data_IF_926227140370
#
_entry.id   IF_926227140370
#
_cell.length_a   1.000
_cell.length_b   1.000
_cell.length_c   1.000
_cell.angle_alpha   90.00
_cell.angle_beta   90.00
_cell.angle_gamma   90.00
#
_symmetry.space_group_name_H-M   'P 1'
#
loop_
_entity.id
_entity.type
_entity.pdbx_description
1 polymer ?
#
# COMPACT_ATOMS: atom_id res chain seq x y z
N UNK A 1 -1.40 -5.08 -17.69
CA UNK A 1 -1.25 -5.50 -16.28
C UNK A 1 -0.02 -4.96 -15.27
N UNK A 2 0.11 -5.14 -13.89
CA UNK A 2 1.16 -4.40 -13.52
C UNK A 2 2.02 -5.04 -13.03
N UNK A 3 1.63 -6.23 -13.00
CA UNK A 3 2.93 -7.58 -13.11
C UNK A 3 2.48 -9.01 -13.71
N UNK A 4 3.41 -10.47 -13.91
CA UNK A 4 3.01 -11.27 -14.54
C UNK A 4 2.41 -12.19 -13.28
N UNK A 5 2.04 -13.46 -13.68
CA UNK A 5 1.17 -14.75 -12.80
C UNK A 5 1.96 -14.89 -12.00
N UNK A 6 3.31 -15.06 -12.24
CA UNK A 6 4.70 -15.46 -11.65
C UNK A 6 5.50 -14.83 -10.79
N UNK A 7 4.99 -13.26 -10.94
CA UNK A 7 5.61 -12.17 -10.11
C UNK A 7 5.84 -12.63 -8.88
N UNK A 8 6.97 -12.30 -7.85
CA UNK A 8 7.49 -12.10 -6.86
C UNK A 8 7.92 -11.47 -6.15
N UNK A 9 7.61 -10.92 -4.79
CA UNK A 9 8.25 -9.13 -4.11
C UNK A 9 10.04 -9.97 -4.49
N UNK A 10 10.52 -8.32 -4.47
CA UNK A 10 11.72 -8.72 -5.32
C UNK A 10 12.83 -8.95 -4.12
N UNK A 11 12.39 -9.63 -3.26
CA UNK A 11 12.88 -10.39 -2.00
C UNK A 11 12.95 -12.04 -1.99
N UNK A 12 13.72 -12.97 -1.79
CA UNK A 12 13.28 -14.29 -1.55
C UNK A 12 13.40 -14.19 0.02
N UNK A 13 12.25 -15.38 0.58
CA UNK A 13 12.11 -15.45 1.49
C UNK A 13 13.40 -14.96 2.59
N UNK A 14 13.55 -14.88 3.80
CA UNK A 14 14.07 -14.29 4.90
C UNK A 14 14.83 -15.36 5.12
N UNK A 15 15.98 -15.45 4.98
CA UNK A 15 16.36 -17.04 5.56
C UNK A 15 16.25 -16.08 7.72
N UNK A 16 15.74 -17.65 8.17
CA UNK A 16 15.57 -17.47 10.08
C UNK A 16 14.53 -16.11 10.35
N UNK A 17 13.70 -15.70 9.32
CA UNK A 17 12.56 -15.12 9.88
C UNK A 17 11.48 -16.06 9.65
N UNK A 18 10.77 -16.85 11.18
CA UNK A 18 9.95 -17.55 11.26
C UNK A 18 8.78 -16.64 10.84
N UNK A 19 7.73 -16.50 10.04
CA UNK A 19 6.43 -16.19 9.55
C UNK A 19 5.45 -17.34 9.49
N UNK A 20 4.33 -16.72 9.51
CA UNK A 20 2.85 -17.73 9.38
C UNK A 20 2.05 -16.41 9.14
N UNK A 21 1.02 -16.79 8.09
CA UNK A 21 0.18 -16.52 7.38
C UNK A 21 -1.39 -17.03 7.22
N UNK A 22 -2.45 -16.32 6.98
CA UNK A 22 -3.47 -16.87 6.76
C UNK A 22 -4.24 -15.83 6.25
N UNK A 23 -5.13 -16.60 5.21
CA UNK A 23 -6.36 -15.75 4.19
C UNK A 23 -7.54 -15.57 5.34
N UNK A 24 -8.46 -14.39 5.35
CA UNK A 24 -9.32 -14.29 6.41
C UNK A 24 -9.83 -13.54 5.41
N UNK A 25 -11.42 -13.49 6.19
CA UNK A 25 -12.28 -12.70 5.66
C UNK A 25 -12.90 -11.07 6.91
N UNK A 26 -13.07 -10.23 5.98
CA UNK A 26 -12.89 -8.86 7.32
C UNK A 26 -14.57 -8.58 7.01
N UNK A 27 -14.88 -7.84 7.81
CA UNK A 27 -16.48 -7.29 7.52
C UNK A 27 -16.70 -5.49 8.09
N UNK A 28 -16.76 -4.62 7.11
CA UNK A 28 -17.18 -3.40 7.28
C UNK A 28 -18.34 -2.87 8.09
N UNK A 29 -18.41 -2.00 8.58
CA UNK A 29 -19.57 -1.41 9.62
C UNK A 29 -21.14 -1.59 8.31
N UNK A 30 -20.92 -1.70 7.31
CA UNK A 30 -22.11 -1.40 6.44
C UNK A 30 -22.03 -2.74 5.83
N UNK A 31 -21.34 -4.16 6.39
CA UNK A 31 -21.84 -5.64 6.14
C UNK A 31 -21.12 -5.71 5.10
N UNK A 32 -20.32 -5.06 4.35
CA UNK A 32 -19.63 -5.43 3.28
C UNK A 32 -18.40 -6.17 3.61
N UNK A 33 -18.56 -7.55 2.78
CA UNK A 33 -17.04 -8.67 3.19
C UNK A 33 -16.43 -8.51 2.11
N UNK A 34 -14.95 -8.55 2.49
CA UNK A 34 -13.65 -8.44 1.51
C UNK A 34 -12.60 -9.17 2.17
N UNK A 35 -12.15 -9.94 1.22
CA UNK A 35 -10.51 -10.59 1.51
C UNK A 35 -9.92 -9.73 1.92
N UNK A 36 -8.77 -10.99 3.24
CA UNK A 36 -7.03 -10.19 3.25
C UNK A 36 -6.47 -11.25 3.55
N UNK A 37 -5.39 -10.91 4.08
CA UNK A 37 -4.14 -11.49 4.25
C UNK A 37 -3.60 -11.26 5.24
N UNK A 38 -3.48 -11.98 6.36
CA UNK A 38 -2.97 -11.62 7.66
C UNK A 38 -1.31 -12.32 7.64
N UNK A 39 -0.37 -11.88 7.88
CA UNK A 39 1.14 -12.44 7.87
C UNK A 39 1.44 -11.66 10.03
N UNK A 40 2.41 -12.92 10.30
CA UNK A 40 2.64 -12.46 11.59
C UNK A 40 4.07 -12.87 11.51
N UNK A 41 5.06 -12.11 12.38
CA UNK A 41 5.99 -12.28 13.14
C UNK A 41 5.84 -13.56 14.31
N UNK A 42 7.21 -14.42 14.12
CA UNK A 42 7.52 -15.38 15.17
C UNK A 42 7.13 -14.53 16.64
N UNK A 43 7.95 -13.26 16.81
CA UNK A 43 7.74 -12.39 17.97
C UNK A 43 7.31 -11.14 17.64
N UNK A 44 6.07 -10.60 17.39
CA UNK A 44 5.40 -9.33 17.13
C UNK A 44 5.41 -7.94 18.03
N UNK A 45 6.46 -7.92 18.24
CA UNK A 45 7.11 -6.97 19.22
C UNK A 45 6.73 -5.54 18.27
N UNK A 46 7.16 -5.28 17.17
CA UNK A 46 7.49 -4.78 15.93
C UNK A 46 6.35 -3.74 15.49
N UNK A 47 6.24 -2.64 14.42
CA UNK A 47 5.35 -1.86 13.82
C UNK A 47 4.72 -2.84 12.93
N UNK A 48 3.38 -2.27 12.73
CA UNK A 48 2.35 -3.26 11.79
C UNK A 48 2.34 -2.07 10.34
N UNK A 49 2.14 -2.99 9.19
CA UNK A 49 1.50 -2.56 7.81
C UNK A 49 0.25 -2.84 7.51
N UNK A 50 -0.67 -1.85 6.92
CA UNK A 50 -1.77 -2.43 5.69
C UNK A 50 -1.13 -2.10 3.89
N UNK A 51 -1.29 -3.22 3.92
CA UNK A 51 -1.07 -3.40 2.23
C UNK A 51 -2.22 -3.76 1.52
N UNK A 52 -1.95 -1.95 0.51
CA UNK A 52 -2.69 -1.58 -0.57
C UNK A 52 -2.61 -2.00 -1.94
N UNK A 53 -2.48 -3.31 -2.74
CA UNK A 53 -2.62 -4.08 -3.71
C UNK A 53 -2.74 -2.94 -5.05
N UNK A 54 -2.00 -3.18 -5.84
CA UNK A 54 -2.41 -2.76 -7.45
C UNK A 54 -4.11 -2.70 -7.67
N UNK A 55 -3.91 -2.32 -9.36
CA UNK A 55 -5.55 -2.57 -9.73
C UNK A 55 -5.94 -4.24 -10.05
N UNK A 56 -5.23 -5.35 -9.38
CA UNK A 56 -5.69 -6.71 -9.37
C UNK A 56 -5.87 -7.04 -8.15
N UNK A 57 -5.70 -5.91 -6.98
CA UNK A 57 -6.34 -7.01 -5.85
C UNK A 57 -5.29 -7.79 -5.08
N UNK A 58 -6.33 -8.65 -4.09
CA UNK A 58 -5.37 -9.33 -3.18
C UNK A 58 -4.53 -10.18 -3.87
N UNK A 59 -3.85 -10.22 -5.40
CA UNK A 59 -3.19 -11.41 -5.42
C UNK A 59 -2.12 -11.89 -4.84
N UNK A 60 -1.51 -13.33 -5.41
CA UNK A 60 -0.45 -14.20 -4.78
C UNK A 60 0.51 -13.18 -4.29
N UNK A 61 1.26 -11.97 -5.28
CA UNK A 61 2.26 -11.59 -4.87
C UNK A 61 2.26 -10.74 -3.67
N UNK A 62 1.11 -9.68 -3.52
CA UNK A 62 1.05 -9.22 -2.04
C UNK A 62 0.70 -9.97 -0.51
N UNK A 63 0.32 -11.48 -0.64
CA UNK A 63 0.50 -12.43 0.21
C UNK A 63 1.72 -12.77 0.63
N UNK A 64 1.98 -12.83 -0.72
CA UNK A 64 3.96 -13.05 -0.46
C UNK A 64 4.82 -11.95 -0.02
N UNK A 65 4.83 -10.89 -0.52
CA UNK A 65 4.73 -9.71 0.30
C UNK A 65 4.89 -8.82 1.80
N UNK A 66 3.35 -9.56 2.30
CA UNK A 66 3.74 -9.42 3.48
C UNK A 66 3.98 -10.27 4.78
N UNK A 67 3.75 -12.20 3.83
CA UNK A 67 5.28 -12.49 4.61
C UNK A 67 6.42 -12.30 4.87
N UNK A 68 7.48 -11.13 3.65
CA UNK A 68 8.49 -10.93 3.60
C UNK A 68 8.36 -9.80 5.11
N UNK A 69 7.56 -8.77 5.17
CA UNK A 69 7.29 -8.17 6.06
C UNK A 69 7.35 -8.89 7.63
N UNK A 70 6.44 -9.83 7.67
CA UNK A 70 6.56 -10.71 8.83
C UNK A 70 7.78 -10.76 8.86
N UNK A 71 8.70 -11.48 8.00
CA UNK A 71 9.98 -12.33 8.30
C UNK A 71 11.07 -10.73 8.99
N UNK A 72 11.17 -9.86 8.66
CA UNK A 72 11.74 -8.98 9.52
C UNK A 72 11.40 -7.92 10.56
N UNK A 73 9.79 -8.91 11.20
CA UNK A 73 9.71 -8.64 12.43
C UNK A 73 8.17 -7.17 12.25
N UNK A 74 7.70 -7.22 11.22
CA UNK A 74 6.60 -6.56 10.88
C UNK A 74 5.50 -7.25 10.75
N UNK A 75 3.94 -6.77 11.47
CA UNK A 75 3.06 -7.83 11.24
C UNK A 75 2.56 -7.12 9.80
N UNK A 76 1.50 -7.83 8.20
CA UNK A 76 1.39 -7.71 7.73
C UNK A 76 -0.16 -7.76 7.48
N UNK A 77 -1.05 -6.75 7.13
CA UNK A 77 -2.13 -6.90 6.50
C UNK A 77 -2.65 -6.52 5.18
N UNK A 78 -2.63 -7.55 3.96
CA UNK A 78 -2.65 -7.14 2.87
C UNK A 78 -4.29 -7.35 2.64
N UNK A 79 -4.90 -6.10 2.12
CA UNK A 79 -6.27 -6.19 2.06
C UNK A 79 -7.05 -6.27 0.53
N UNK A 80 -8.12 -6.88 0.23
CA UNK A 80 -8.90 -6.81 -1.13
C UNK A 80 -9.67 -5.89 -1.34
N UNK A 81 -9.68 -4.73 -1.62
CA UNK A 81 -10.54 -3.49 -1.86
C UNK A 81 -11.74 -3.46 -2.96
N UNK A 82 -11.91 -4.79 -4.02
CA UNK A 82 -12.80 -5.13 -4.86
C UNK A 82 -14.02 -6.04 -3.76
N UNK A 83 -13.59 -6.20 -2.83
CA UNK A 83 -15.21 -7.43 -2.09
C UNK A 83 -16.29 -6.39 -2.56
N UNK A 84 -16.60 -5.26 -2.46
CA UNK A 84 -18.10 -4.97 -2.92
C UNK A 84 -18.26 -4.91 -4.42
N UNK A 85 -17.36 -4.90 -5.30
CA UNK A 85 -18.09 -5.01 -6.75
C UNK A 85 -17.22 -6.48 -7.25
N UNK A 86 -16.64 -7.73 -6.18
CA UNK A 86 -16.03 -8.65 -7.21
C UNK A 86 -16.54 -9.72 -5.65
N UNK A 87 -16.71 -9.62 -4.82
CA UNK A 87 -17.37 -10.73 -3.42
C UNK A 87 -15.66 -11.10 -3.34
N UNK A 88 -15.68 -12.15 -2.69
CA UNK A 88 -14.83 -12.94 -2.38
C UNK A 88 -14.48 -13.95 -3.30
N UNK A 89 -14.04 -13.56 -4.54
CA UNK A 89 -13.64 -14.71 -5.28
C UNK A 89 -12.18 -14.75 -5.89
N UNK A 90 -11.38 -15.33 -5.55
CA UNK A 90 -9.86 -15.31 -5.96
C UNK A 90 -9.72 -14.04 -6.94
N UNK A 91 -8.33 -13.51 -6.44
CA UNK A 91 -7.52 -12.27 -7.62
C UNK A 91 -6.39 -12.95 -8.09
N UNK A 92 -7.06 -13.81 -8.81
CA UNK A 92 -5.47 -14.67 -9.91
C UNK A 92 -5.90 -14.13 -11.25
N UNK A 93 -4.71 -14.27 -12.31
CA UNK A 93 -4.92 -14.26 -13.77
C UNK A 93 -6.13 -13.88 -14.58
N UNK A 94 -6.78 -14.60 -14.05
CA UNK A 94 -8.38 -14.53 -14.45
C UNK A 94 -9.27 -13.53 -14.33
N UNK A 95 -9.12 -12.81 -13.20
CA UNK A 95 -9.42 -11.60 -12.65
C UNK A 95 -9.75 -10.55 -13.45
N UNK A 96 -10.88 -9.56 -13.98
CA UNK A 96 -10.83 -9.36 -15.14
C UNK A 96 -11.05 -7.89 -14.17
N UNK A 97 -10.33 -6.72 -13.55
CA UNK A 97 -9.96 -5.96 -12.80
C UNK A 97 -10.89 -4.78 -13.22
N UNK A 98 -10.70 -4.24 -14.54
CA UNK A 98 -10.77 -2.64 -15.18
C UNK A 98 -12.44 -2.55 -14.41
N UNK A 99 -13.76 -3.26 -14.60
CA UNK A 99 -15.20 -3.04 -14.45
C UNK A 99 -15.24 -3.24 -12.79
N UNK A 100 -14.19 -3.63 -12.21
CA UNK A 100 -14.22 -3.04 -10.58
C UNK A 100 -13.48 -1.74 -9.99
N UNK A 101 -12.47 -1.44 -10.68
CA UNK A 101 -11.46 0.02 -10.49
C UNK A 101 -12.66 1.25 -11.15
N UNK A 102 -13.63 1.04 -12.26
CA UNK A 102 -14.34 2.25 -12.50
C UNK A 102 -15.70 2.11 -11.17
N UNK A 103 -15.63 1.13 -10.72
CA UNK A 103 -17.18 0.81 -9.80
C UNK A 103 -16.50 1.23 -8.27
N UNK A 104 -15.24 1.27 -8.11
CA UNK A 104 -14.84 1.64 -6.71
C UNK A 104 -14.84 2.84 -6.23
N UNK A 105 -15.19 3.67 -5.09
CA UNK A 105 -15.28 4.70 -4.66
C UNK A 105 -14.21 5.19 -3.15
N UNK A 106 -14.01 6.13 -3.03
CA UNK A 106 -12.91 6.28 -2.08
C UNK A 106 -13.83 6.48 -0.38
N UNK A 107 -15.19 6.59 -0.27
CA UNK A 107 -16.17 6.53 0.99
C UNK A 107 -15.93 5.18 1.15
N UNK A 108 -16.37 4.16 0.30
CA UNK A 108 -16.52 2.63 0.46
C UNK A 108 -15.37 2.06 0.60
N UNK A 109 -14.09 2.43 0.32
CA UNK A 109 -12.90 1.93 0.16
C UNK A 109 -12.05 2.07 1.76
N UNK A 110 -12.54 3.66 2.14
CA UNK A 110 -12.16 3.67 3.42
C UNK A 110 -13.14 3.40 4.85
N UNK A 111 -14.32 2.72 4.38
CA UNK A 111 -15.11 1.93 5.38
C UNK A 111 -14.45 1.09 5.41
N UNK A 112 -13.99 0.01 4.19
CA UNK A 112 -13.18 -1.29 4.34
C UNK A 112 -11.51 -1.17 5.13
N UNK A 113 -11.08 0.38 4.89
CA UNK A 113 -9.88 0.63 5.62
C UNK A 113 -10.15 0.62 7.33
N UNK A 114 -11.20 1.25 7.33
CA UNK A 114 -11.72 1.38 9.12
C UNK A 114 -12.13 -0.36 9.34
N UNK A 115 -12.32 -0.99 9.29
CA UNK A 115 -12.81 -2.55 9.49
C UNK A 115 -11.07 -3.16 9.45
N UNK A 116 -10.25 -2.72 8.76
CA UNK A 116 -8.97 -3.31 8.87
C UNK A 116 -8.17 -3.07 9.65
N UNK A 117 -7.68 -1.60 10.11
CA UNK A 117 -7.02 -1.28 10.84
C UNK A 117 -8.11 -1.50 12.65
N UNK A 118 -8.88 -1.40 12.90
CA UNK A 118 -9.60 -2.26 14.16
C UNK A 118 -9.76 -3.18 14.04
N UNK A 119 -9.25 -4.56 12.63
CA UNK A 119 -9.31 -5.26 13.44
C UNK A 119 -7.64 -5.94 13.48
N UNK A 120 -6.81 -5.13 12.65
CA UNK A 120 -5.18 -5.06 13.25
C UNK A 120 -5.12 -4.20 14.99
N UNK A 121 -5.64 -3.41 15.28
CA UNK A 121 -5.70 -2.88 17.10
C UNK A 121 -6.25 -3.85 17.75
N UNK A 122 -7.38 -4.53 17.27
CA UNK A 122 -8.03 -5.95 18.14
C UNK A 122 -7.36 -7.21 18.40
N UNK A 123 -6.26 -7.17 18.25
CA UNK A 123 -5.21 -8.63 18.07
C UNK A 123 -3.83 -8.10 19.30
N UNK A 124 -3.76 -6.93 19.62
CA UNK A 124 -3.02 -6.51 20.99
C UNK A 124 -3.91 -5.92 21.61
N UNK A 125 -3.08 -6.27 22.82
CA UNK A 125 -3.86 -4.94 24.10
C UNK A 125 -3.02 -3.80 24.18
N UNK A 126 -1.78 -4.11 23.43
CA UNK A 126 -0.81 -2.31 22.94
C UNK A 126 -1.06 -1.82 21.65
N UNK A 127 -0.59 -0.74 21.50
CA UNK A 127 -0.71 0.26 20.55
C UNK A 127 0.41 -0.06 19.75
N UNK A 128 0.07 -0.57 18.19
CA UNK A 128 1.28 -0.60 17.63
C UNK A 128 0.85 0.61 16.52
N UNK A 129 2.53 1.12 16.20
CA UNK A 129 2.78 1.99 15.24
C UNK A 129 2.37 1.30 13.65
N UNK A 130 0.87 1.97 12.71
CA UNK A 130 0.71 1.53 11.77
C UNK A 130 0.96 2.17 11.00
N UNK A 131 1.41 1.75 9.68
CA UNK A 131 1.59 2.17 8.40
C UNK A 131 0.87 1.80 7.00
N UNK A 132 0.55 2.73 6.14
CA UNK A 132 0.05 2.22 5.18
C UNK A 132 0.81 2.11 3.77
N UNK A 133 1.07 0.86 3.42
CA UNK A 133 1.86 0.71 1.80
C UNK A 133 1.03 0.52 0.81
N UNK A 134 1.27 1.22 -0.26
CA UNK A 134 0.26 1.00 -0.98
C UNK A 134 0.98 1.09 -2.61
N UNK A 135 0.37 0.28 -3.63
CA UNK A 135 1.05 0.38 -4.74
C UNK A 135 0.65 0.59 -6.18
N UNK A 136 0.66 1.36 -6.73
CA UNK A 136 -0.05 1.75 -7.89
C UNK A 136 -1.43 2.67 -7.80
N UNK A 137 -2.82 1.86 -7.68
CA UNK A 137 -3.89 2.24 -7.60
C UNK A 137 -3.84 1.69 -6.11
N UNK A 138 -3.07 1.31 -4.79
CA UNK A 138 -3.05 1.22 -3.72
C UNK A 138 -1.79 2.55 -3.13
N UNK A 139 -1.57 2.56 -4.02
CA UNK A 139 -0.93 3.76 -3.76
C UNK A 139 -1.03 5.45 -3.99
N UNK A 140 -2.24 5.56 -4.13
CA UNK A 140 -3.02 6.30 -4.68
C UNK A 140 -3.98 6.75 -3.61
N UNK A 141 -4.53 5.39 -3.21
CA UNK A 141 -5.45 5.49 -2.00
C UNK A 141 -4.77 5.13 -0.65
N UNK A 142 -3.80 5.07 -0.76
CA UNK A 142 -2.71 5.39 0.46
C UNK A 142 -2.57 6.99 0.81
N UNK A 143 -2.58 7.98 0.01
CA UNK A 143 -2.52 8.98 0.03
C UNK A 143 -3.76 10.08 0.15
N UNK A 144 -4.73 9.27 -0.31
CA UNK A 144 -6.45 9.49 0.10
C UNK A 144 -6.89 9.02 1.45
N UNK A 145 -5.84 7.79 1.80
CA UNK A 145 -6.20 7.88 3.23
C UNK A 145 -5.23 8.48 4.41
N UNK A 146 -4.44 9.02 3.92
CA UNK A 146 -3.64 10.15 4.81
C UNK A 146 -4.39 11.62 4.72
N UNK A 147 -5.36 11.78 4.10
CA UNK A 147 -6.11 12.88 4.50
C UNK A 147 -7.26 12.64 5.54
N UNK A 148 -7.24 11.99 5.73
CA UNK A 148 -8.67 11.13 6.84
C UNK A 148 -7.97 11.04 8.31
N UNK A 149 -8.72 10.91 9.25
CA UNK A 149 -7.73 10.89 10.68
C UNK A 149 -8.12 9.25 10.87
N UNK A 150 -7.41 8.79 10.88
CA UNK A 150 -6.68 7.36 11.21
C UNK A 150 -6.02 6.67 11.89
N UNK A 151 -5.01 7.52 13.04
CA UNK A 151 -4.21 7.51 13.70
C UNK A 151 -3.19 6.59 12.73
N UNK A 152 -2.50 6.80 12.34
CA UNK A 152 -1.49 6.27 11.60
C UNK A 152 -0.07 6.90 11.85
N UNK A 153 1.07 6.00 11.97
CA UNK A 153 2.31 6.48 11.71
C UNK A 153 2.94 6.98 10.52
N UNK A 154 2.65 6.65 9.32
CA UNK A 154 3.49 6.50 8.13
C UNK A 154 2.70 6.26 6.61
N UNK A 155 2.96 6.94 5.77
CA UNK A 155 2.61 6.48 4.64
C UNK A 155 3.42 6.24 3.58
N UNK A 156 3.55 5.13 2.77
CA UNK A 156 4.38 4.70 1.66
C UNK A 156 3.82 4.61 0.51
N UNK A 157 3.00 5.31 -0.31
CA UNK A 157 2.63 5.23 -2.31
C UNK A 157 4.29 4.84 -2.84
N UNK A 158 3.84 4.31 -3.17
CA UNK A 158 4.79 3.57 -4.43
C UNK A 158 3.46 3.80 -6.06
N UNK A 159 4.69 4.50 -6.92
CA UNK A 159 3.88 4.90 -8.26
C UNK A 159 2.33 5.37 -8.42
N UNK A 160 2.20 6.22 -7.01
CA UNK A 160 0.86 6.59 -7.16
C UNK A 160 0.26 7.43 -8.41
N UNK A 161 -1.04 6.83 -8.75
CA UNK A 161 -1.47 8.15 -9.56
C UNK A 161 -1.74 9.29 -9.45
N UNK A 162 -1.31 10.65 -9.33
CA UNK A 162 -1.57 11.88 -8.89
C UNK A 162 -2.40 12.96 -9.34
N UNK A 163 -2.85 12.90 -10.41
CA UNK A 163 -3.71 14.08 -11.09
C UNK A 163 -5.15 13.69 -11.08
N UNK A 164 -5.31 12.32 -11.27
CA UNK A 164 -6.61 12.03 -11.57
C UNK A 164 -7.52 12.16 -10.48
N UNK A 165 -8.71 12.38 -10.14
CA UNK A 165 -9.75 12.08 -8.92
C UNK A 165 -10.16 10.54 -9.22
N UNK A 166 -10.49 10.17 -7.99
CA UNK A 166 -11.22 8.79 -7.82
C UNK A 166 -12.72 9.13 -7.82
N UNK A 167 -13.22 8.22 -7.57
CA UNK A 167 -14.98 8.42 -7.45
C UNK A 167 -15.32 9.02 -6.18
N UNK A 168 -15.81 9.55 -6.18
CA UNK A 168 -16.11 10.50 -4.43
C UNK A 168 -15.31 10.45 -4.28
N UNK A 169 -13.84 11.28 -4.21
CA UNK A 169 -13.07 11.73 -3.62
C UNK A 169 -13.59 13.39 -4.08
N UNK A 170 -12.06 14.11 -2.97
CA UNK A 170 -12.91 15.13 -2.77
C UNK A 170 -12.07 15.98 -3.65
N UNK A 171 -11.46 15.34 -5.05
CA UNK A 171 -10.87 16.25 -6.04
C UNK A 171 -9.47 15.16 -5.93
N UNK A 172 -8.54 15.48 -7.23
CA UNK A 172 -7.44 14.64 -7.39
C UNK A 172 -6.56 14.53 -5.84
N UNK A 173 -5.61 13.79 -5.99
CA UNK A 173 -4.67 12.97 -5.26
C UNK A 173 -3.60 13.95 -4.85
N UNK A 174 -3.43 15.19 -5.55
CA UNK A 174 -2.55 16.33 -5.26
C UNK A 174 -3.32 17.24 -4.60
N UNK A 175 -4.70 17.63 -4.94
CA UNK A 175 -5.63 18.69 -4.28
C UNK A 175 -5.97 17.83 -2.70
N UNK A 176 -5.80 16.72 -2.85
CA UNK A 176 -5.97 15.88 -1.28
C UNK A 176 -4.55 16.36 -0.49
N UNK A 177 -3.56 16.17 -1.40
CA UNK A 177 -2.00 16.18 -0.52
C UNK A 177 -2.39 17.63 0.65
N UNK A 178 -2.43 18.45 0.00
CA UNK A 178 -2.55 19.50 1.23
C UNK A 178 -3.49 19.29 2.74
N UNK A 179 -4.40 18.31 2.70
CA UNK A 179 -4.79 17.48 3.92
C UNK A 179 -3.81 16.19 4.57
N UNK A 180 -2.84 15.84 4.01
CA UNK A 180 -2.38 14.78 4.45
C UNK A 180 -1.74 14.97 5.97
N UNK A 181 -1.83 14.32 6.89
CA UNK A 181 -1.35 14.76 8.24
C UNK A 181 0.07 13.44 8.76
N UNK A 182 0.17 12.58 8.30
CA UNK A 182 1.38 11.96 8.55
C UNK A 182 2.36 11.65 7.91
N UNK A 183 3.56 11.22 8.28
CA UNK A 183 4.87 11.58 7.22
C UNK A 183 4.72 10.19 6.09
N UNK A 184 5.27 11.05 4.83
CA UNK A 184 5.35 10.20 3.63
C UNK A 184 6.40 10.00 3.17
N UNK A 185 6.62 8.87 2.70
CA UNK A 185 7.80 8.04 1.96
C UNK A 185 7.17 7.70 0.44
N UNK A 186 7.11 8.60 -0.32
CA UNK A 186 6.64 8.64 -1.43
C UNK A 186 8.04 8.08 -2.76
N UNK A 187 7.76 7.16 -3.87
CA UNK A 187 8.50 5.99 -4.05
C UNK A 187 8.11 5.96 -5.90
N UNK A 188 8.66 6.76 -6.32
CA UNK A 188 8.24 6.86 -7.73
C UNK A 188 9.13 6.34 -9.63
N UNK A 189 8.68 5.80 -10.42
CA UNK A 189 10.13 5.98 -11.57
C UNK A 189 10.18 6.80 -12.44
N UNK A 190 11.15 7.52 -12.48
CA UNK A 190 11.44 8.21 -13.13
C UNK A 190 10.96 8.14 -14.48
N UNK A 191 10.92 6.87 -15.09
CA UNK A 191 10.26 6.81 -16.32
C UNK A 191 9.08 6.18 -16.97
N UNK A 192 8.31 6.46 -15.67
CA UNK A 192 7.10 5.99 -15.54
C UNK A 192 5.69 7.36 -16.62
N UNK A 193 5.49 6.94 -17.79
CA UNK A 193 4.70 7.95 -18.52
C UNK A 193 3.42 8.20 -18.01
N UNK A 194 3.08 7.32 -16.91
CA UNK A 194 1.57 7.81 -16.32
C UNK A 194 1.59 8.66 -15.41
N UNK A 195 3.33 9.31 -14.76
CA UNK A 195 3.25 10.14 -13.64
C UNK A 195 4.22 10.94 -13.65
N UNK A 196 3.54 12.12 -14.29
CA UNK A 196 4.79 13.00 -15.00
C UNK A 196 5.65 13.44 -14.04
N UNK A 197 6.93 13.69 -14.29
CA UNK A 197 7.37 14.75 -13.50
C UNK A 197 7.03 15.94 -13.00
N UNK A 198 6.27 16.75 -13.31
CA UNK A 198 6.02 17.90 -12.65
C UNK A 198 4.79 17.42 -12.10
N UNK A 199 4.09 16.23 -11.64
CA UNK A 199 2.77 16.10 -10.77
C UNK A 199 3.48 15.86 -9.44
N UNK A 200 5.09 14.75 -9.88
CA UNK A 200 5.82 14.11 -8.39
C UNK A 200 6.21 15.85 -7.74
N UNK A 201 6.59 16.84 -8.72
CA UNK A 201 6.79 17.94 -7.65
C UNK A 201 5.86 18.84 -7.22
N UNK A 202 4.83 18.60 -7.99
CA UNK A 202 3.96 18.90 -7.17
C UNK A 202 2.81 18.36 -6.11
N UNK A 203 3.39 17.33 -5.68
CA UNK A 203 3.29 16.52 -4.78
C UNK A 203 4.00 16.68 -3.37
N UNK A 204 5.11 17.20 -3.86
CA UNK A 204 6.38 17.26 -2.71
C UNK A 204 6.02 18.86 -2.50
N UNK A 205 5.71 19.83 -3.56
CA UNK A 205 5.73 21.36 -2.68
C UNK A 205 4.28 21.24 -2.02
N UNK A 206 3.04 20.36 -1.99
CA UNK A 206 1.96 20.04 -1.72
C UNK A 206 2.21 19.59 0.23
N UNK A 207 2.86 18.59 0.20
CA UNK A 207 3.58 18.17 0.98
C UNK A 207 4.43 19.05 2.35
N UNK A 208 5.10 19.64 1.75
CA UNK A 208 5.84 21.06 1.99
C UNK A 208 5.28 21.64 2.64
N UNK A 209 3.82 22.49 2.16
CA UNK A 209 2.93 23.41 2.65
C UNK A 209 1.65 23.18 3.61
N UNK A 210 1.83 21.61 3.33
CA UNK A 210 0.87 21.15 4.58
C UNK A 210 1.57 20.86 6.21
N UNK A 211 3.45 21.41 5.92
CA UNK A 211 4.00 20.97 6.98
C UNK A 211 3.90 19.37 7.04
N UNK A 212 3.69 18.49 6.58
CA UNK A 212 3.83 17.16 6.49
C UNK A 212 5.78 16.94 6.22
N UNK A 213 5.86 15.99 7.33
CA UNK A 213 7.68 15.24 7.32
C UNK A 213 7.24 14.35 5.72
N UNK A 214 8.04 14.30 4.79
CA UNK A 214 8.18 13.60 3.61
C UNK A 214 9.53 13.43 2.86
N UNK A 215 9.60 12.45 2.26
CA UNK A 215 10.56 12.09 1.37
C UNK A 215 10.42 11.64 0.04
N UNK A 216 10.30 12.52 -0.85
CA UNK A 216 9.86 11.61 -2.29
C UNK A 216 11.30 11.81 -3.05
N UNK A 217 11.53 10.15 -3.35
CA UNK A 217 12.59 9.45 -4.78
C UNK A 217 11.84 8.81 -5.13
N UNK A 218 12.65 9.22 -6.50
CA UNK A 218 12.79 9.07 -7.84
C UNK A 218 13.89 8.10 -8.29
N UNK A 219 13.42 6.87 -8.86
CA UNK A 219 14.44 6.13 -9.90
C UNK A 219 14.30 6.37 -11.05
N UNK A 220 15.18 7.02 -11.33
CA UNK A 220 15.86 7.73 -12.80
C UNK A 220 15.86 6.41 -13.53
N UNK A 221 15.45 6.25 -14.78
CA UNK A 221 15.37 5.28 -15.96
C UNK A 221 13.94 4.12 -15.66
N UNK A 222 13.56 4.22 -14.26
CA UNK A 222 12.88 2.55 -13.43
C UNK A 222 11.60 3.43 -13.77
N UNK A 223 10.33 2.31 -14.83
CA UNK A 223 8.97 2.40 -14.93
C UNK A 223 7.86 2.43 -14.31
N UNK A 224 6.65 2.56 -14.84
CA UNK A 224 5.62 2.09 -13.62
C UNK A 224 5.76 0.37 -12.89
N UNK A 225 5.79 0.36 -11.98
CA UNK A 225 5.44 -1.08 -11.65
C UNK A 225 7.39 -1.51 -11.38
N UNK A 226 8.45 -0.80 -11.04
CA UNK A 226 9.28 -1.19 -10.96
C UNK A 226 10.25 -2.11 -10.14
N UNK A 227 8.90 -1.75 -8.69
CA UNK A 227 9.38 -2.91 -7.59
C UNK A 227 8.55 -3.96 -7.27
N UNK A 228 7.46 -4.39 -8.88
CA UNK A 228 6.59 -5.31 -8.92
C UNK A 228 6.89 -6.20 -10.05
N UNK A 229 6.56 -6.10 -10.96
CA UNK A 229 6.88 -6.50 -11.97
C UNK A 229 8.03 -6.67 -13.10
N UNK A 230 8.68 -5.41 -12.48
CA UNK A 230 9.89 -4.84 -13.09
C UNK A 230 11.51 -5.07 -12.01
N UNK A 231 11.11 -6.07 -11.18
CA UNK A 231 12.44 -5.65 -10.13
C UNK A 231 13.49 -6.38 -10.46
N UNK A 232 13.47 -7.56 -11.22
CA UNK A 232 14.44 -8.04 -11.83
C UNK A 232 15.11 -7.02 -12.72
N UNK A 233 14.69 -6.62 -13.31
CA UNK A 233 15.25 -5.65 -14.43
C UNK A 233 15.85 -4.42 -13.66
N UNK A 234 15.11 -4.33 -12.75
CA UNK A 234 15.70 -2.91 -11.72
C UNK A 234 15.68 -2.83 -10.11
N UNK A 235 16.16 -4.00 -10.23
CA UNK A 235 16.93 -4.43 -9.00
C UNK A 235 17.40 -4.00 -8.01
N UNK A 236 18.19 -2.76 -8.17
CA UNK A 236 19.11 -1.70 -7.15
C UNK A 236 18.01 -1.25 -7.10
N UNK A 237 17.12 -0.38 -8.17
CA UNK A 237 16.08 0.78 -7.27
C UNK A 237 14.89 -0.47 -6.13
N UNK A 238 14.69 -1.61 -7.08
CA UNK A 238 13.72 -2.18 -5.61
C UNK A 238 14.27 -2.70 -4.49
N UNK A 239 15.65 -3.08 -4.41
CA UNK A 239 16.68 -3.00 -3.47
C UNK A 239 16.70 -2.13 -2.39
N UNK A 240 17.12 -0.59 -2.99
CA UNK A 240 16.82 0.45 -1.97
C UNK A 240 15.61 0.89 -1.89
N UNK A 241 14.58 0.71 -2.60
CA UNK A 241 13.29 1.27 -2.12
C UNK A 241 12.60 0.11 -1.18
N UNK A 242 13.19 -0.93 -0.94
CA UNK A 242 13.30 -2.26 0.36
C UNK A 242 13.55 -1.64 1.53
N UNK A 243 14.70 -1.01 1.46
CA UNK A 243 15.39 -0.46 2.59
C UNK A 243 15.48 0.66 3.15
N UNK A 244 14.91 1.66 2.40
CA UNK A 244 14.13 2.61 2.50
C UNK A 244 12.81 2.72 3.09
N UNK A 245 12.15 1.67 2.84
CA UNK A 245 10.77 1.98 3.38
C UNK A 245 10.70 1.17 4.60
N UNK A 246 11.67 -0.17 5.26
CA UNK A 246 11.91 -0.57 6.26
C UNK A 246 12.63 0.41 7.37
N UNK A 247 13.75 1.13 6.71
CA UNK A 247 14.38 2.54 7.78
C UNK A 247 13.37 3.45 8.10
N UNK A 248 12.25 3.77 7.44
CA UNK A 248 10.94 4.67 7.19
C UNK A 248 10.12 4.13 8.52
N UNK A 249 9.45 2.93 8.22
CA UNK A 249 8.39 2.07 9.12
C UNK A 249 9.82 2.10 10.80
N UNK A 250 10.37 1.59 11.06
CA UNK A 250 11.43 1.60 12.14
C UNK A 250 11.87 2.26 12.61
N UNK A 251 12.34 4.03 11.67
CA UNK A 251 12.39 5.26 12.49
C UNK A 251 11.94 5.54 13.12
N UNK A 252 9.85 5.86 12.80
CA UNK A 252 9.05 6.44 13.30
C UNK A 252 8.20 5.03 14.34
N UNK A 253 8.89 4.08 14.31
CA UNK A 253 8.24 2.77 15.54
C UNK A 253 8.85 2.96 16.62
N UNK A 254 9.37 3.83 16.64
CA UNK A 254 10.34 4.39 18.47
C UNK A 254 9.79 5.27 18.71
#
# INVERSE_FOLDING_TARGET
MCYDSDARPPYPPISGGAADGKDIVLTAQDGNQFAAYIAYAAQPIGPQVVIYPDVRGLHQFYKELALRFAEVGVRALAIDYFGRTAGLTPRDDSFEYMPHVEKMTVPTFLADVTAALAYLRGLDRSERPTFIVGFCRGGTLALHTGAEEFDLAGLIPFYAGLSRPIPGSKGSTLEQAARIRYPVLGLFGGADPGIPASDIEQLDRQLDSAGVDHRIVTYAGAPHSFFDRKYAEYANASADAWTRMLNFINTLAL
#
